data_IF_098556546139
#
_entry.id   IF_098556546139
#
_cell.length_a   1.000
_cell.length_b   1.000
_cell.length_c   1.000
_cell.angle_alpha   90.00
_cell.angle_beta   90.00
_cell.angle_gamma   90.00
#
_symmetry.space_group_name_H-M   'P 1'
#
loop_
_entity.id
_entity.type
_entity.pdbx_description
1 polymer ?
#
# COMPACT_ATOMS: atom_id res chain seq x y z
N UNK A 1 -29.34 12.51 7.02
CA UNK A 1 -28.14 12.74 7.87
C UNK A 1 -27.05 12.91 6.26
N UNK A 2 -26.17 13.28 6.57
CA UNK A 2 -24.93 13.51 5.66
C UNK A 2 -24.11 12.37 5.38
N UNK A 3 -24.44 11.52 4.35
CA UNK A 3 -23.63 10.13 3.77
C UNK A 3 -22.47 10.90 5.06
N UNK A 4 -21.87 9.95 5.55
CA UNK A 4 -20.59 10.20 6.56
C UNK A 4 -19.69 9.33 5.11
N UNK A 5 -18.54 10.93 4.59
CA UNK A 5 -17.80 10.76 3.68
C UNK A 5 -16.64 9.37 3.90
N UNK A 6 -16.98 8.82 2.67
CA UNK A 6 -16.32 6.99 3.35
C UNK A 6 -14.61 7.83 1.98
N UNK A 7 -14.02 8.29 3.51
CA UNK A 7 -12.44 8.01 2.68
C UNK A 7 -11.87 6.82 2.73
N UNK A 8 -11.17 6.75 1.45
CA UNK A 8 -10.45 5.96 0.15
C UNK A 8 -9.23 6.11 0.22
N UNK A 9 -8.27 5.49 0.84
CA UNK A 9 -6.75 5.12 0.79
C UNK A 9 -6.60 4.38 -0.45
N UNK A 10 -5.94 4.90 -1.70
CA UNK A 10 -4.80 3.88 -2.50
C UNK A 10 -3.83 3.39 -2.46
N UNK A 11 -3.53 2.31 -2.14
CA UNK A 11 -2.40 1.77 -1.76
C UNK A 11 -1.14 0.96 -2.86
N UNK A 12 -0.49 1.64 -3.36
CA UNK A 12 0.28 0.73 -4.75
C UNK A 12 1.70 0.54 -3.97
N UNK A 13 2.50 -0.51 -4.71
CA UNK A 13 3.89 -0.52 -4.73
C UNK A 13 4.48 -1.67 -6.11
N UNK A 14 6.00 -1.38 -6.31
CA UNK A 14 6.43 -2.48 -7.14
C UNK A 14 5.80 -2.29 -8.54
N UNK A 15 5.85 -0.85 -9.13
CA UNK A 15 5.34 -0.36 -10.53
C UNK A 15 6.40 -0.72 -11.38
N UNK A 16 7.24 -0.77 -11.35
CA UNK A 16 8.68 -0.63 -12.13
C UNK A 16 9.35 -0.09 -13.66
N UNK A 17 8.25 1.28 -13.13
CA UNK A 17 8.26 2.12 -14.66
C UNK A 17 7.11 1.45 -15.06
N UNK A 18 6.30 0.42 -15.05
CA UNK A 18 5.65 -0.80 -16.03
C UNK A 18 4.09 -0.15 -15.45
N UNK A 19 3.03 0.37 -14.72
CA UNK A 19 2.13 0.05 -14.43
C UNK A 19 1.42 -0.35 -15.04
N UNK A 20 0.57 -1.44 -14.61
CA UNK A 20 -0.89 -2.12 -15.16
C UNK A 20 -1.64 -1.17 -15.98
N UNK A 21 -2.15 -1.39 -17.18
CA UNK A 21 -3.02 -0.19 -18.10
C UNK A 21 -4.36 -0.37 -17.52
N UNK A 22 -4.82 -0.79 -16.66
CA UNK A 22 -6.08 -0.74 -15.89
C UNK A 22 -5.79 0.35 -14.49
N UNK A 23 -4.56 0.42 -14.31
CA UNK A 23 -4.08 1.05 -13.06
C UNK A 23 -5.07 2.29 -12.90
N UNK A 24 -5.18 3.16 -13.55
CA UNK A 24 -5.21 4.80 -13.92
C UNK A 24 -7.21 4.53 -13.79
N UNK A 25 -7.27 3.82 -14.82
CA UNK A 25 -8.73 3.43 -14.80
C UNK A 25 -9.84 3.50 -13.72
N UNK A 26 -8.95 2.41 -12.95
CA UNK A 26 -9.60 1.86 -11.24
C UNK A 26 -9.01 2.76 -10.23
N UNK A 27 -8.08 3.82 -10.48
CA UNK A 27 -8.28 4.74 -9.68
C UNK A 27 -9.25 6.06 -9.57
N UNK A 28 -9.80 6.45 -11.09
CA UNK A 28 -10.35 7.44 -11.51
C UNK A 28 -11.87 6.80 -11.09
N UNK A 29 -12.11 5.54 -11.14
CA UNK A 29 -13.82 5.03 -10.87
C UNK A 29 -13.82 4.71 -9.06
N UNK A 30 -12.77 4.53 -8.35
CA UNK A 30 -12.33 4.33 -6.98
C UNK A 30 -12.28 5.79 -6.19
N UNK A 31 -11.76 6.79 -6.90
CA UNK A 31 -11.74 8.60 -6.51
C UNK A 31 -10.84 8.41 -5.06
N UNK A 32 -9.98 8.11 -4.95
CA UNK A 32 -8.75 8.06 -3.72
C UNK A 32 -9.04 9.64 -3.34
N UNK A 33 -8.97 9.65 -2.00
CA UNK A 33 -8.27 10.71 -1.38
C UNK A 33 -6.80 11.07 -0.66
N UNK A 34 -6.61 10.21 -1.33
CA UNK A 34 -4.49 9.38 -1.00
C UNK A 34 -4.78 8.64 -1.55
N UNK A 35 -2.87 8.20 -2.08
CA UNK A 35 -2.26 7.22 -3.24
C UNK A 35 -1.03 7.48 -2.39
N UNK A 36 -1.28 6.18 -1.81
CA UNK A 36 0.14 5.60 -1.20
C UNK A 36 1.03 4.84 -2.09
N UNK A 37 2.41 4.79 -2.28
CA UNK A 37 3.27 4.29 -3.02
C UNK A 37 4.34 3.88 -2.01
N UNK A 38 4.68 2.43 -1.89
CA UNK A 38 5.42 1.66 -1.01
C UNK A 38 7.18 0.90 -1.46
N UNK A 39 7.09 2.19 -2.81
CA UNK A 39 8.35 2.03 -3.26
C UNK A 39 8.53 0.87 -4.52
N UNK A 40 9.57 0.64 -5.31
CA UNK A 40 9.61 0.14 -6.53
C UNK A 40 8.91 1.04 -7.37
N UNK A 41 8.88 2.44 -7.57
CA UNK A 41 8.20 3.09 -8.46
C UNK A 41 8.76 2.87 -10.04
N UNK A 42 9.70 3.31 -10.69
CA UNK A 42 11.08 3.12 -11.18
C UNK A 42 11.22 4.68 -12.04
N UNK A 43 9.73 5.50 -12.20
CA UNK A 43 10.26 6.41 -12.89
C UNK A 43 9.05 7.72 -12.22
N UNK A 44 9.95 8.81 -12.37
CA UNK A 44 9.35 9.93 -11.41
C UNK A 44 7.67 10.31 -12.51
N UNK A 45 8.08 10.36 -13.71
CA UNK A 45 6.23 10.24 -14.35
C UNK A 45 5.37 9.71 -13.83
N UNK A 46 5.62 8.68 -13.69
CA UNK A 46 4.69 8.03 -12.52
C UNK A 46 3.47 8.50 -11.25
N UNK A 47 4.93 8.94 -10.76
CA UNK A 47 4.18 9.85 -9.33
C UNK A 47 3.29 11.15 -9.68
N UNK A 48 3.92 12.00 -10.63
CA UNK A 48 3.37 12.77 -11.49
C UNK A 48 2.37 12.80 -11.99
N UNK A 49 2.11 11.39 -12.42
CA UNK A 49 0.65 11.30 -13.40
C UNK A 49 -0.69 10.63 -12.07
N UNK A 50 0.10 10.10 -10.88
CA UNK A 50 -1.13 9.88 -9.95
C UNK A 50 -1.03 11.06 -9.74
N UNK A 51 -0.49 11.94 -9.11
CA UNK A 51 -0.64 13.13 -8.60
C UNK A 51 -1.95 14.10 -9.10
N UNK A 52 -1.94 14.03 -10.36
CA UNK A 52 -3.33 14.25 -10.74
C UNK A 52 -4.29 13.57 -10.56
N UNK A 53 -4.77 12.63 -9.98
CA UNK A 53 -5.58 12.15 -9.83
C UNK A 53 -6.07 12.31 -8.26
N UNK A 54 -5.19 12.08 -7.32
CA UNK A 54 -5.02 12.53 -5.82
C UNK A 54 -3.96 12.86 -4.79
N UNK A 55 -3.78 13.27 -3.95
CA UNK A 55 -2.73 13.34 -3.21
C UNK A 55 -1.82 12.16 -3.34
N UNK A 56 -0.69 12.52 -3.68
CA UNK A 56 0.21 11.31 -3.47
C UNK A 56 1.58 11.23 -2.59
N UNK A 57 2.09 9.97 -1.75
CA UNK A 57 3.34 9.98 -0.90
C UNK A 57 3.43 8.58 -1.51
N UNK A 58 4.65 8.63 -1.41
CA UNK A 58 5.82 7.64 -1.83
C UNK A 58 6.97 7.52 -1.14
N UNK A 59 7.37 6.42 -1.24
CA UNK A 59 8.86 6.35 -0.50
C UNK A 59 9.42 5.38 -1.93
N UNK A 60 10.84 5.54 -1.80
CA UNK A 60 11.95 4.54 -2.59
C UNK A 60 11.82 3.18 -2.68
N UNK A 61 12.08 2.22 -3.00
CA UNK A 61 11.92 0.88 -2.50
C UNK A 61 13.99 0.36 -3.35
N UNK A 62 14.52 -0.62 -3.42
CA UNK A 62 15.79 -0.93 -4.18
C UNK A 62 15.89 -0.49 -5.11
N UNK A 63 14.99 -0.53 -6.53
CA UNK A 63 15.49 0.09 -8.21
C UNK A 63 15.48 1.67 -8.04
N UNK A 64 14.52 2.48 -7.00
CA UNK A 64 14.62 3.92 -6.97
C UNK A 64 15.63 4.43 -6.83
N UNK A 65 15.86 5.84 -7.38
CA UNK A 65 17.00 6.47 -6.77
C UNK A 65 17.25 6.66 -5.53
N UNK A 66 18.23 6.97 -5.27
CA UNK A 66 19.03 7.85 -4.04
C UNK A 66 18.69 9.28 -3.86
N UNK A 67 18.11 9.85 -2.59
CA UNK A 67 17.73 11.43 -2.64
C UNK A 67 17.03 11.85 -2.23
N UNK A 68 16.99 13.16 -2.01
CA UNK A 68 16.38 13.63 -0.85
C UNK A 68 14.65 13.85 -1.47
N UNK A 69 14.37 13.68 -2.63
CA UNK A 69 12.74 13.72 -3.11
C UNK A 69 12.86 12.23 -3.49
N UNK A 70 13.61 10.91 -2.88
CA UNK A 70 13.28 9.85 -2.67
C UNK A 70 13.44 9.64 -1.18
N UNK A 71 12.81 9.21 -0.34
CA UNK A 71 12.54 9.09 1.19
C UNK A 71 12.49 7.72 1.08
N UNK A 72 13.38 6.98 2.09
CA UNK A 72 13.31 5.47 2.20
C UNK A 72 12.29 4.83 3.16
N UNK A 73 11.42 5.77 3.77
CA UNK A 73 10.77 5.78 4.80
C UNK A 73 9.57 7.02 5.12
N UNK A 74 8.46 6.92 5.13
CA UNK A 74 7.54 7.78 5.29
C UNK A 74 6.48 7.73 6.70
N UNK A 75 6.58 8.64 7.61
CA UNK A 75 5.22 8.39 8.58
C UNK A 75 4.33 9.06 8.64
N UNK A 76 3.13 8.44 8.70
CA UNK A 76 1.79 10.06 8.27
C UNK A 76 1.04 9.60 9.26
N UNK A 77 0.40 10.52 9.39
CA UNK A 77 -0.56 10.88 10.41
C UNK A 77 -2.15 11.22 9.47
N UNK A 78 -2.77 10.51 9.34
CA UNK A 78 -4.29 10.30 8.78
C UNK A 78 -5.31 10.82 9.87
N UNK A 79 -5.91 12.25 9.35
CA UNK A 79 -7.18 12.53 10.22
C UNK A 79 -8.57 12.10 9.43
N UNK A 80 -9.50 11.42 10.25
CA UNK A 80 -10.84 11.16 9.38
C UNK A 80 -11.80 12.65 10.24
N UNK A 81 -13.27 12.76 9.62
CA UNK A 81 -13.65 13.41 9.71
C UNK A 81 -14.45 13.63 11.17
N UNK A 82 -14.63 12.57 12.24
CA UNK A 82 -15.02 11.97 13.40
C UNK A 82 -13.89 12.29 14.41
N UNK A 83 -12.96 12.71 14.31
CA UNK A 83 -11.74 13.22 14.79
C UNK A 83 -10.66 11.99 15.57
N UNK A 84 -11.09 10.84 14.29
CA UNK A 84 -10.36 9.40 14.65
C UNK A 84 -8.69 9.58 13.76
N UNK A 85 -7.82 9.73 14.27
CA UNK A 85 -6.51 9.34 13.89
C UNK A 85 -5.78 8.17 13.23
N UNK A 86 -5.37 7.94 12.29
CA UNK A 86 -4.36 6.92 11.43
C UNK A 86 -3.21 7.08 11.68
N UNK A 87 -2.15 6.50 12.40
CA UNK A 87 -0.60 6.98 11.97
C UNK A 87 -0.28 5.68 11.36
N UNK A 88 0.60 5.73 10.56
CA UNK A 88 1.06 4.32 9.65
C UNK A 88 2.23 4.79 9.20
N UNK A 89 3.10 3.88 8.76
CA UNK A 89 4.55 3.50 8.40
C UNK A 89 4.48 3.37 6.97
N UNK A 90 5.01 3.83 5.76
CA UNK A 90 5.61 2.81 4.69
C UNK A 90 6.91 2.84 4.80
N UNK A 91 7.51 1.66 4.68
CA UNK A 91 8.66 1.03 4.50
C UNK A 91 8.73 -0.17 3.44
N UNK A 92 9.88 0.14 2.20
CA UNK A 92 9.54 -0.78 1.28
C UNK A 92 9.84 -2.39 1.66
N UNK A 93 10.61 -2.16 2.47
CA UNK A 93 10.79 -3.64 3.45
C UNK A 93 11.13 -4.33 4.26
N UNK A 94 9.98 -4.08 5.25
CA UNK A 94 9.28 -4.45 6.34
C UNK A 94 8.93 -5.44 7.12
N UNK A 95 9.23 -6.47 5.97
CA UNK A 95 8.71 -7.71 5.86
C UNK A 95 9.31 -8.88 5.88
N UNK A 96 10.06 -9.71 6.51
CA UNK A 96 10.79 -11.18 5.82
C UNK A 96 10.17 -12.11 6.65
N UNK A 97 9.91 -13.46 5.87
CA UNK A 97 9.17 -14.62 6.89
C UNK A 97 7.87 -14.19 7.18
N UNK A 98 6.96 -13.51 7.01
CA UNK A 98 5.81 -12.96 7.66
C UNK A 98 6.35 -12.14 9.27
N UNK A 99 7.19 -11.84 9.34
CA UNK A 99 7.95 -11.33 10.37
C UNK A 99 8.32 -9.98 10.00
N UNK A 100 8.32 -9.02 10.53
CA UNK A 100 8.75 -7.04 10.89
C UNK A 100 10.38 -7.64 11.08
N UNK A 101 11.16 -7.30 10.09
CA UNK A 101 12.88 -6.29 10.18
C UNK A 101 12.70 -5.71 11.64
N UNK A 102 14.31 -5.91 11.34
CA UNK A 102 14.89 -4.99 12.49
C UNK A 102 14.53 -3.81 12.30
N UNK A 103 15.45 -3.06 11.04
CA UNK A 103 14.60 -1.91 10.92
C UNK A 103 13.15 -1.31 10.99
N UNK A 104 12.36 -2.11 10.95
CA UNK A 104 10.68 -1.67 10.67
C UNK A 104 10.77 -1.80 12.18
N UNK A 105 11.35 -2.63 13.25
CA UNK A 105 10.93 -2.46 14.44
C UNK A 105 11.39 -1.23 14.98
N UNK A 106 12.63 -0.84 14.46
CA UNK A 106 13.52 0.25 15.34
C UNK A 106 12.74 1.74 14.49
N UNK A 107 11.88 1.87 13.34
CA UNK A 107 11.07 3.13 13.17
C UNK A 107 9.93 3.03 14.04
N UNK A 108 9.19 1.77 14.21
CA UNK A 108 7.81 1.86 14.84
C UNK A 108 8.58 2.19 16.29
N UNK A 109 9.29 1.86 16.85
CA UNK A 109 10.09 2.27 18.21
C UNK A 109 10.00 3.79 18.13
N UNK A 110 10.51 4.50 17.10
CA UNK A 110 10.53 5.63 17.09
C UNK A 110 9.62 6.56 16.72
N UNK A 111 8.80 5.81 15.59
CA UNK A 111 7.53 6.44 15.18
C UNK A 111 6.06 5.26 15.52
N UNK A 112 5.94 5.23 16.66
CA UNK A 112 4.76 4.50 16.32
C UNK A 112 3.41 4.45 15.76
N UNK A 113 3.32 3.32 14.96
CA UNK A 113 2.32 2.97 13.58
C UNK A 113 1.07 2.08 14.38
N UNK A 114 0.27 2.50 14.01
CA UNK A 114 -1.21 1.05 13.69
C UNK A 114 -0.86 0.41 12.44
N UNK A 115 -0.58 0.50 11.56
CA UNK A 115 -0.28 0.28 9.70
C UNK A 115 0.82 0.37 9.81
N UNK A 116 1.68 -0.73 9.02
CA UNK A 116 2.71 -0.80 8.05
C UNK A 116 2.25 -1.38 6.91
N UNK A 117 2.67 -0.18 6.16
CA UNK A 117 2.44 -0.43 4.59
C UNK A 117 3.93 -0.35 4.04
N UNK A 118 3.75 -1.67 3.11
CA UNK A 118 5.35 -2.35 2.68
C UNK A 118 4.77 -2.75 1.27
N UNK A 119 5.99 -3.22 0.78
CA UNK A 119 5.83 -3.66 -0.69
C UNK A 119 7.15 -4.70 -1.35
N UNK A 120 8.09 -4.91 -2.09
CA UNK A 120 9.21 -5.82 -2.12
C UNK A 120 9.10 -7.31 -2.59
N UNK A 121 7.80 -7.88 -1.84
CA UNK A 121 7.59 -9.44 -1.87
C UNK A 121 6.59 -9.12 -3.53
N UNK A 122 6.14 -8.66 -4.06
CA UNK A 122 5.26 -8.38 -4.80
C UNK A 122 4.01 -9.57 -4.71
N UNK A 123 3.63 -9.82 -3.08
CA UNK A 123 3.01 -11.14 -2.58
C UNK A 123 2.00 -9.75 -2.23
N UNK A 124 0.22 -10.11 -2.32
CA UNK A 124 -0.04 -9.46 -1.21
C UNK A 124 -0.53 -10.16 -0.25
N UNK A 125 -0.65 -8.95 0.71
CA UNK A 125 -0.19 -9.29 1.95
C UNK A 125 -1.43 -8.60 3.09
N UNK A 126 -1.96 -9.24 4.28
CA UNK A 126 -2.92 -8.57 4.90
C UNK A 126 -2.78 -9.54 6.20
N UNK A 127 -2.51 -8.86 7.48
CA UNK A 127 -1.63 -10.15 8.51
C UNK A 127 -1.36 -8.49 9.63
N UNK A 128 -1.38 -9.31 11.08
CA UNK A 128 -0.86 -8.73 12.07
C UNK A 128 0.19 -9.06 12.70
N UNK A 129 1.07 -7.99 13.59
CA UNK A 129 2.29 -8.75 14.67
C UNK A 129 1.88 -7.89 15.55
N UNK A 130 1.53 -8.14 16.88
CA UNK A 130 1.42 -7.77 17.83
C UNK A 130 0.05 -6.81 17.83
N UNK A 131 0.11 -5.51 17.66
CA UNK A 131 -1.13 -4.91 17.56
C UNK A 131 -0.80 -3.98 16.39
N UNK A 132 0.23 -3.94 15.55
CA UNK A 132 0.49 -3.55 14.11
C UNK A 132 -0.27 -4.34 12.42
N UNK A 133 -0.95 -3.83 12.65
CA UNK A 133 -1.86 -3.99 11.05
C UNK A 133 -0.34 -4.20 9.59
N UNK A 134 -0.43 -5.29 9.22
CA UNK A 134 0.91 -5.67 8.09
C UNK A 134 0.23 -5.22 6.81
N UNK A 135 0.05 -4.33 5.67
CA UNK A 135 -0.46 -4.26 4.55
C UNK A 135 0.31 -3.88 3.38
N UNK A 136 0.86 -5.63 2.26
CA UNK A 136 1.10 -5.26 1.33
C UNK A 136 0.46 -4.81 0.58
N UNK A 137 0.00 -4.31 -0.60
CA UNK A 137 -0.90 -4.05 -2.14
C UNK A 137 -0.60 -5.31 -2.89
N UNK A 138 0.58 -5.97 -2.85
CA UNK A 138 0.76 -6.58 -3.99
C UNK A 138 2.02 -5.78 -4.79
N UNK A 139 2.15 -6.10 -6.29
CA UNK A 139 2.55 -5.28 -7.54
C UNK A 139 1.79 -4.82 -7.98
N UNK A 140 1.75 -3.75 -8.81
CA UNK A 140 0.50 -2.57 -9.43
C UNK A 140 1.51 -2.83 -11.05
N UNK A 141 2.64 -3.72 -10.85
CA UNK A 141 3.33 -3.54 -12.14
C UNK A 141 3.37 -5.21 -12.52
N UNK A 142 4.75 -5.07 -13.21
CA UNK A 142 4.47 -6.40 -13.86
C UNK A 142 4.31 -7.54 -12.39
N UNK A 143 3.56 -8.75 -13.00
CA UNK A 143 3.37 -9.84 -11.92
C UNK A 143 4.61 -10.60 -12.10
N UNK A 144 4.59 -11.38 -11.03
CA UNK A 144 6.15 -12.19 -10.35
C UNK A 144 5.27 -13.48 -10.55
N UNK A 145 5.86 -14.37 -10.66
CA UNK A 145 5.90 -15.97 -10.04
C UNK A 145 3.96 -16.39 -10.16
N UNK A 146 3.20 -15.92 -11.77
CA UNK A 146 2.32 -16.45 -11.75
C UNK A 146 1.19 -15.51 -10.57
N UNK A 147 1.32 -14.56 -9.42
CA UNK A 147 0.83 -14.18 -8.65
C UNK A 147 0.02 -12.70 -9.58
N UNK A 148 -1.19 -12.60 -9.07
CA UNK A 148 -2.20 -11.37 -10.20
C UNK A 148 -1.52 -9.91 -9.48
N UNK A 149 -1.54 -8.89 -11.06
CA UNK A 149 -1.49 -7.96 -10.43
C UNK A 149 -2.25 -7.20 -9.36
N UNK A 150 -1.94 -6.23 -8.25
CA UNK A 150 -2.78 -5.99 -7.46
C UNK A 150 -2.48 -4.89 -6.65
N UNK A 151 -3.64 -4.06 -6.61
CA UNK A 151 -3.62 -2.60 -5.27
C UNK A 151 -4.07 -3.01 -4.47
N UNK A 152 -3.93 -1.87 -3.11
CA UNK A 152 -4.96 -2.37 -1.92
C UNK A 152 -5.94 -1.22 -2.11
N UNK A 153 -7.13 -0.93 -1.29
CA UNK A 153 -7.61 0.32 -0.95
C UNK A 153 -7.74 -0.11 0.30
N UNK A 154 -7.72 1.06 0.90
CA UNK A 154 -7.81 1.16 2.77
C UNK A 154 -9.10 1.68 2.68
N UNK A 155 -10.57 1.76 3.29
CA UNK A 155 -11.58 2.57 3.11
C UNK A 155 -11.88 2.45 4.80
N UNK A 156 -12.25 3.55 5.65
CA UNK A 156 -12.64 3.93 6.27
C UNK A 156 -14.21 4.42 6.26
N UNK A 157 -15.17 3.68 6.53
CA UNK A 157 -16.48 3.69 6.80
C UNK A 157 -17.25 3.54 8.38
N UNK A 158 -17.51 4.65 8.74
CA UNK A 158 -18.23 4.58 10.44
C UNK A 158 -17.12 4.55 11.12
N UNK A 159 -15.60 4.71 11.42
CA UNK A 159 -14.82 4.21 11.88
C UNK A 159 -13.83 3.02 11.97
N UNK A 160 -14.65 2.25 11.18
CA UNK A 160 -14.23 1.02 10.79
C UNK A 160 -13.15 0.85 9.30
N UNK A 161 -11.87 0.36 9.92
CA UNK A 161 -11.18 0.15 8.64
C UNK A 161 -11.29 -0.82 7.77
N UNK A 162 -11.30 -1.12 6.42
CA UNK A 162 -11.35 -2.10 5.54
C UNK A 162 -10.40 -2.18 5.06
N UNK A 163 -9.62 -3.31 4.43
CA UNK A 163 -8.37 -3.75 3.80
C UNK A 163 -8.86 -4.23 2.88
N UNK A 164 -8.84 -4.28 1.68
CA UNK A 164 -9.35 -4.96 0.00
C UNK A 164 -7.88 -5.34 -0.75
N UNK A 165 -7.55 -6.04 -1.16
CA UNK A 165 -6.82 -6.14 -2.63
C UNK A 165 -7.32 -6.39 -3.86
N UNK A 166 -7.34 -5.59 -4.63
CA UNK A 166 -8.06 -5.54 -6.50
C UNK A 166 -7.01 -6.48 -7.05
N UNK A 167 -7.51 -7.29 -7.90
CA UNK A 167 -6.45 -7.90 -9.31
C UNK A 167 -6.96 -6.76 -10.38
N UNK A 168 -5.77 -6.00 -10.90
CA UNK A 168 -5.70 -5.19 -12.10
C UNK A 168 -6.48 -5.59 -13.12
N UNK A 169 -6.44 -6.57 -13.49
CA UNK A 169 -6.81 -7.82 -14.82
C UNK A 169 -8.20 -7.51 -14.84
N UNK A 170 -9.07 -7.81 -13.77
CA UNK A 170 -10.42 -7.95 -13.66
C UNK A 170 -11.47 -6.91 -13.25
N UNK A 171 -10.25 -6.32 -11.87
CA UNK A 171 -11.21 -5.03 -11.45
C UNK A 171 -12.23 -5.64 -10.14
N UNK A 172 -11.47 -7.01 -9.83
CA UNK A 172 -12.93 -7.80 -8.57
C UNK A 172 -11.91 -8.07 -7.36
N UNK A 173 -12.17 -8.17 -6.21
CA UNK A 173 -11.59 -8.13 -5.54
C UNK A 173 -11.03 -9.18 -5.42
N UNK A 174 -9.42 -8.86 -5.08
CA UNK A 174 -8.58 -10.50 -4.92
C UNK A 174 -8.13 -10.85 -3.73
N UNK A 175 -8.53 -12.76 -3.23
CA UNK A 175 -8.68 -13.37 -1.77
C UNK A 175 -7.58 -14.45 -2.56
N UNK A 176 -6.57 -14.22 -1.78
CA UNK A 176 -5.44 -15.43 -1.91
C UNK A 176 -6.16 -17.00 -1.64
N UNK A 177 -6.26 -17.72 -2.41
CA UNK A 177 -6.95 -19.28 -2.27
C UNK A 177 -5.95 -19.78 -1.03
N UNK A 178 -6.86 -20.23 -0.40
CA UNK A 178 -6.94 -21.11 0.97
C UNK A 178 -5.41 -22.10 0.95
N UNK A 179 -5.47 -22.54 -0.44
CA UNK A 179 -4.04 -23.17 -0.96
C UNK A 179 -3.02 -22.93 -0.31
N UNK A 180 -2.60 -21.82 -0.52
CA UNK A 180 -1.68 -21.03 -0.13
C UNK A 180 -1.16 -20.62 1.37
N UNK A 181 -2.17 -20.50 1.89
CA UNK A 181 -1.77 -20.67 3.78
C UNK A 181 -1.41 -21.26 4.66
N UNK A 182 -1.08 -22.54 3.76
CA UNK A 182 -0.39 -24.15 4.05
C UNK A 182 1.40 -24.43 3.87
N UNK A 183 1.92 -23.33 3.25
CA UNK A 183 3.32 -23.54 3.06
C UNK A 183 4.12 -22.64 3.41
N UNK A 184 4.09 -22.07 4.34
CA UNK A 184 4.80 -21.59 5.07
C UNK A 184 5.47 -22.16 6.53
N UNK A 185 6.21 -23.01 6.29
CA UNK A 185 6.59 -24.15 6.92
C UNK A 185 8.33 -23.95 7.03
#
# INVERSE_FOLDING_TARGET
>A
MPDAAQHVIAVLSDTHGRPHPALFPFLRKHRPQLILHAGDVGEKELIEALEKIATTVYIRGNVDPTGPLWPDTCSLRIGFGSGKKLDLLLIHFAVAQVRLTRDALNFLHDHPAQIVIFGHSHLPFLGTEGKVCLFNPGSAGPPRWGLPTTLGLIKNMADRLTFTHFDLRTGEEWRPDQKHQGDAR
#
